data_IF_221845850748
#
_entry.id   IF_221845850748
#
_cell.length_a   1.000
_cell.length_b   1.000
_cell.length_c   1.000
_cell.angle_alpha   90.00
_cell.angle_beta   90.00
_cell.angle_gamma   90.00
#
_symmetry.space_group_name_H-M   'P 1'
#
loop_
_entity.id
_entity.type
_entity.pdbx_description
1 polymer ?
#
# COMPACT_ATOMS: atom_id res chain seq x y z
N UNK A 1 7.57 13.50 10.63
CA UNK A 1 6.99 13.02 9.73
C UNK A 1 7.01 13.90 8.34
N UNK A 2 7.76 13.82 7.20
CA UNK A 2 8.41 14.27 6.22
C UNK A 2 7.34 15.41 5.14
N UNK A 3 7.16 16.50 4.95
CA UNK A 3 5.99 16.54 4.45
C UNK A 3 5.23 16.49 3.42
N UNK A 4 6.43 16.11 2.19
CA UNK A 4 5.65 15.18 1.01
C UNK A 4 5.29 13.65 1.26
N UNK A 5 5.75 12.82 2.67
CA UNK A 5 4.69 11.95 3.28
C UNK A 5 3.22 12.03 3.70
N UNK A 6 2.40 13.44 3.71
CA UNK A 6 1.57 13.93 4.86
C UNK A 6 0.67 14.85 4.11
N UNK A 7 1.32 15.54 3.38
CA UNK A 7 0.55 16.91 2.69
C UNK A 7 0.17 16.32 1.31
N UNK A 8 -0.81 17.04 0.45
CA UNK A 8 -0.96 16.70 -0.64
C UNK A 8 -0.29 17.74 -1.38
N UNK A 9 1.12 17.27 -2.04
CA UNK A 9 1.58 18.12 -3.45
C UNK A 9 1.48 17.58 -4.78
N UNK A 10 0.27 18.99 -5.50
CA UNK A 10 0.01 18.60 -6.45
C UNK A 10 1.18 19.23 -8.16
N UNK A 11 2.82 18.22 -7.60
CA UNK A 11 3.48 18.30 -8.51
C UNK A 11 4.38 16.95 -8.61
N UNK A 12 4.90 16.60 -9.92
CA UNK A 12 5.76 15.44 -9.69
C UNK A 12 6.82 15.40 -8.94
N UNK A 13 6.09 14.94 -7.69
CA UNK A 13 7.52 14.44 -6.67
C UNK A 13 6.27 13.14 -5.66
N UNK A 14 7.66 11.95 -6.17
CA UNK A 14 7.78 10.71 -5.86
C UNK A 14 8.51 10.77 -4.52
N UNK A 15 7.75 10.15 -2.78
CA UNK A 15 8.50 10.18 -1.72
C UNK A 15 8.20 8.50 -1.98
N UNK A 16 9.47 8.08 -1.41
CA UNK A 16 9.49 6.89 -1.23
C UNK A 16 9.91 6.51 0.64
N UNK A 17 9.67 5.62 0.86
CA UNK A 17 10.12 4.99 2.28
C UNK A 17 10.14 3.72 2.50
N UNK A 18 11.23 3.59 2.64
CA UNK A 18 12.16 1.57 2.73
C UNK A 18 11.86 1.10 4.10
N UNK A 19 11.33 0.00 4.19
CA UNK A 19 11.17 -0.42 5.56
C UNK A 19 11.72 -1.92 5.50
N UNK A 20 12.01 -2.40 6.39
CA UNK A 20 12.70 -4.03 7.09
C UNK A 20 11.88 -5.26 6.50
N UNK A 21 11.64 -6.19 6.49
CA UNK A 21 10.45 -7.43 6.42
C UNK A 21 9.91 -7.68 7.50
N UNK A 22 11.20 -7.53 8.19
CA UNK A 22 10.42 -7.76 9.76
C UNK A 22 9.34 -6.99 10.19
N UNK A 23 9.42 -5.50 9.90
CA UNK A 23 8.33 -4.58 10.27
C UNK A 23 7.43 -4.20 9.14
N UNK A 24 7.04 -5.51 8.76
CA UNK A 24 5.60 -4.97 7.49
C UNK A 24 4.01 -4.81 8.37
N UNK A 25 3.76 -5.82 9.56
CA UNK A 25 3.03 -5.09 10.37
C UNK A 25 2.50 -3.70 10.73
N UNK A 26 3.87 -3.19 11.39
CA UNK A 26 3.99 -1.97 11.57
C UNK A 26 4.05 -0.56 10.51
N UNK A 27 4.59 -1.07 9.84
CA UNK A 27 4.37 -0.60 8.29
C UNK A 27 3.06 -0.02 7.85
N UNK A 28 2.11 -1.04 7.77
CA UNK A 28 0.61 -1.19 7.16
C UNK A 28 0.17 -0.32 8.31
N UNK A 29 0.35 -0.53 9.60
CA UNK A 29 -0.12 0.50 10.55
C UNK A 29 0.16 2.47 10.14
N UNK A 30 1.37 2.42 10.01
CA UNK A 30 2.09 3.44 9.56
C UNK A 30 1.65 4.22 8.41
N UNK A 31 1.01 2.94 7.07
CA UNK A 31 0.37 3.76 6.38
C UNK A 31 -1.22 4.65 6.50
N UNK A 32 -2.07 3.88 7.32
CA UNK A 32 -3.09 3.88 7.38
C UNK A 32 -3.03 5.45 7.89
N UNK A 33 -1.90 5.56 9.27
CA UNK A 33 -2.19 6.56 9.93
C UNK A 33 -1.73 7.77 9.22
N UNK A 34 -0.83 7.80 8.50
CA UNK A 34 0.41 8.44 8.27
C UNK A 34 -0.66 9.63 7.93
N UNK A 35 -1.60 10.00 6.72
CA UNK A 35 -1.58 11.19 6.29
C UNK A 35 -3.86 10.47 6.45
N UNK A 36 -4.23 12.14 6.41
CA UNK A 36 -6.00 11.60 7.09
C UNK A 36 -6.49 11.67 5.69
N UNK A 37 -5.88 11.86 4.72
CA UNK A 37 -5.93 11.97 3.37
C UNK A 37 -5.33 10.68 2.47
N UNK A 38 -6.56 10.02 1.49
CA UNK A 38 -5.89 8.89 1.02
C UNK A 38 -7.60 8.52 0.06
N UNK A 39 -7.21 9.03 -1.44
CA UNK A 39 -7.83 8.95 -2.55
C UNK A 39 -7.75 7.23 -2.95
N UNK A 40 -6.50 7.13 -3.13
CA UNK A 40 -6.20 5.66 -4.24
C UNK A 40 -5.53 5.00 -3.08
N UNK A 41 -5.03 3.76 -3.20
CA UNK A 41 -4.37 3.08 -2.70
C UNK A 41 -3.82 1.50 -3.40
N UNK A 42 -3.11 0.73 -3.15
CA UNK A 42 -2.48 0.11 -3.70
C UNK A 42 -1.20 -1.12 -3.57
N UNK A 43 -1.36 -2.10 -3.57
CA UNK A 43 -0.36 -3.35 -3.00
C UNK A 43 -0.20 -4.40 -3.67
N UNK A 44 1.34 -4.20 -4.37
CA UNK A 44 1.81 -5.36 -5.25
C UNK A 44 2.39 -6.21 -4.61
N UNK A 45 2.04 -7.85 -4.47
CA UNK A 45 2.05 -8.78 -4.47
C UNK A 45 2.19 -9.93 -4.92
N UNK A 46 3.05 -10.78 -4.41
CA UNK A 46 2.41 -12.71 -5.02
C UNK A 46 1.93 -13.72 -4.27
N UNK A 47 2.30 -12.65 -2.83
CA UNK A 47 1.72 -13.85 -1.77
C UNK A 47 0.68 -13.37 -1.22
N UNK A 48 -0.34 -14.37 -1.24
CA UNK A 48 -2.04 -14.63 -0.49
C UNK A 48 -1.99 -13.98 0.61
N UNK A 49 -1.15 -14.30 1.83
CA UNK A 49 -1.59 -14.08 2.91
C UNK A 49 -0.88 -12.25 3.39
N UNK A 50 -0.04 -12.25 2.56
CA UNK A 50 0.55 -10.73 2.60
C UNK A 50 -0.65 -10.13 2.48
N UNK A 51 -1.33 -10.11 0.85
CA UNK A 51 -2.09 -9.74 0.39
C UNK A 51 -3.58 -9.55 1.57
N UNK A 52 -4.13 -10.75 1.76
CA UNK A 52 -5.18 -10.65 2.87
C UNK A 52 -4.93 -9.88 4.13
N UNK A 53 -3.87 -9.71 4.85
CA UNK A 53 -3.34 -8.86 5.66
C UNK A 53 -3.63 -7.69 6.13
N UNK A 54 -2.74 -7.41 4.48
CA UNK A 54 -2.74 -5.75 4.25
C UNK A 54 -3.91 -5.07 3.51
N UNK A 55 -5.02 -5.81 2.76
CA UNK A 55 -6.04 -5.25 2.68
C UNK A 55 -6.84 -5.61 3.97
N UNK A 56 -7.27 -6.18 5.39
CA UNK A 56 -7.75 -6.10 6.13
C UNK A 56 -7.12 -4.18 6.81
N UNK A 57 -5.71 -5.08 6.90
CA UNK A 57 -5.41 -3.28 7.52
C UNK A 57 -5.51 -1.90 6.58
N UNK A 58 -5.49 -1.94 5.76
CA UNK A 58 -5.58 -0.36 4.80
C UNK A 58 -7.17 -0.49 4.31
N UNK A 59 -8.31 -1.61 4.58
CA UNK A 59 -9.53 -1.77 4.22
C UNK A 59 -9.75 0.53 4.41
N UNK A 60 -9.83 1.05 5.38
CA UNK A 60 -10.25 2.42 5.32
C UNK A 60 -9.20 3.53 5.20
N UNK A 61 -8.40 3.02 4.72
CA UNK A 61 -7.12 3.87 4.25
C UNK A 61 -7.30 4.29 3.07
N UNK A 62 -7.79 3.93 2.07
CA UNK A 62 -8.12 4.11 1.16
C UNK A 62 -9.43 4.14 0.33
N UNK A 63 -10.22 5.02 -0.62
CA UNK A 63 -11.47 4.88 -0.82
C UNK A 63 -11.66 4.11 -2.04
N UNK A 64 -10.36 4.10 -2.95
CA UNK A 64 -9.83 2.93 -4.16
C UNK A 64 -8.87 2.26 -4.02
N UNK A 65 -8.94 0.85 -3.89
CA UNK A 65 -7.85 0.18 -3.57
C UNK A 65 -7.60 -0.96 -4.96
N UNK A 66 -6.31 -1.15 -5.06
CA UNK A 66 -6.27 -1.93 -5.97
C UNK A 66 -4.72 -3.12 -5.42
N UNK A 67 -5.63 -4.32 -6.32
CA UNK A 67 -4.30 -5.54 -5.26
C UNK A 67 -4.08 -5.84 -7.15
N UNK A 68 -2.51 -6.27 -7.30
CA UNK A 68 -2.20 -5.67 -8.70
C UNK A 68 -0.88 -6.84 -8.15
N UNK A 69 -1.73 -8.17 -8.51
CA UNK A 69 -0.90 -9.49 -8.60
C UNK A 69 -0.41 -9.55 -10.10
N UNK A 70 0.96 -10.27 -10.29
CA UNK A 70 1.27 -10.65 -11.48
C UNK A 70 0.69 -12.12 -11.95
N UNK A 71 0.63 -11.45 -13.07
CA UNK A 71 -0.81 -12.99 -13.81
C UNK A 71 0.07 -14.33 -13.72
N UNK A 72 -0.78 -15.34 -13.12
CA UNK A 72 0.10 -16.90 -13.27
C UNK A 72 0.18 -16.51 -14.50
N UNK A 73 1.37 -17.23 -15.20
CA UNK A 73 1.32 -17.71 -16.54
C UNK A 73 -0.12 -18.69 -16.88
N UNK A 74 -0.51 -18.64 -17.98
CA UNK A 74 -1.65 -18.95 -19.04
C UNK A 74 -2.01 -20.35 -17.88
N UNK A 75 -2.74 -21.08 -17.65
CA UNK A 75 -3.15 -22.50 -17.23
C UNK A 75 -3.93 -22.81 -18.64
N UNK A 76 -3.62 -23.64 -19.34
CA UNK A 76 -4.75 -24.47 -20.24
C UNK A 76 -5.53 -25.27 -19.61
N UNK A 77 -6.75 -24.85 -19.53
CA UNK A 77 -7.90 -26.02 -19.17
C UNK A 77 -8.36 -26.96 -20.66
#
# INVERSE_FOLDING_TARGET
KYESMVEEIFGPILTVYVYEDADWAETLKLVDSTSPYSLTGAIFSQCRYAIDEAYKALENAAGNFYIIVKPPGAVVG
#
